data_IF_114752413687
#
_entry.id   IF_114752413687
#
_cell.length_a   1.000
_cell.length_b   1.000
_cell.length_c   1.000
_cell.angle_alpha   90.00
_cell.angle_beta   90.00
_cell.angle_gamma   90.00
#
_symmetry.space_group_name_H-M   'P 1'
#
loop_
_entity.id
_entity.type
_entity.pdbx_description
1 polymer ?
#
# COMPACT_ATOMS: atom_id res chain seq x y z
N UNK A 1 -7.11 22.54 -20.76
CA UNK A 1 -6.39 22.28 -19.41
C UNK A 1 -7.32 21.53 -18.64
N UNK A 2 -7.01 20.69 -18.08
CA UNK A 2 -7.88 19.59 -17.46
C UNK A 2 -7.37 20.35 -15.93
N UNK A 3 -9.01 21.03 -15.11
CA UNK A 3 -8.54 21.18 -13.80
C UNK A 3 -8.06 20.66 -13.21
N UNK A 4 -7.09 20.41 -12.28
CA UNK A 4 -6.35 20.26 -11.24
C UNK A 4 -6.57 20.88 -9.85
N UNK A 5 -6.74 20.15 -8.50
CA UNK A 5 -6.58 20.31 -7.47
C UNK A 5 -4.92 20.98 -6.83
N UNK A 6 -4.85 22.34 -6.51
CA UNK A 6 -3.06 22.75 -6.23
C UNK A 6 -2.98 22.55 -4.58
N UNK A 7 -2.27 21.68 -4.22
CA UNK A 7 -1.98 21.38 -2.94
C UNK A 7 -0.40 21.65 -2.58
N UNK A 8 0.11 22.79 -1.42
CA UNK A 8 1.41 23.40 -1.62
C UNK A 8 1.70 22.93 -0.08
N UNK A 9 2.55 22.51 -0.08
CA UNK A 9 3.18 22.32 1.29
C UNK A 9 5.18 22.46 1.34
N UNK A 10 5.28 21.68 2.05
CA UNK A 10 7.16 22.04 2.47
C UNK A 10 7.92 21.25 2.06
N UNK A 11 7.75 20.24 0.91
CA UNK A 11 8.15 19.51 -0.02
C UNK A 11 9.27 19.77 -0.54
N UNK A 12 9.95 18.83 -1.18
CA UNK A 12 11.14 19.99 -2.22
C UNK A 12 10.99 19.31 -3.35
N UNK A 13 9.56 18.35 -3.64
CA UNK A 13 9.94 17.42 -4.97
C UNK A 13 8.33 17.84 -5.26
N UNK A 14 8.01 18.15 -6.99
CA UNK A 14 6.45 18.24 -7.55
C UNK A 14 6.19 17.34 -8.20
N UNK A 15 4.75 16.37 -7.41
CA UNK A 15 4.17 15.37 -8.03
C UNK A 15 2.83 15.75 -8.27
N UNK A 16 2.42 14.56 -9.47
CA UNK A 16 1.02 14.75 -9.59
C UNK A 16 0.05 13.51 -9.29
N UNK A 17 -0.51 13.38 -8.77
CA UNK A 17 -1.54 11.97 -8.17
C UNK A 17 -3.10 12.43 -8.97
N UNK A 18 -3.47 10.65 -8.94
CA UNK A 18 -4.75 10.41 -9.10
C UNK A 18 -5.61 9.98 -8.20
N UNK A 19 -6.39 10.68 -7.80
CA UNK A 19 -7.64 10.57 -6.58
C UNK A 19 -9.09 10.70 -6.61
N UNK A 20 -9.70 9.65 -6.35
CA UNK A 20 -10.94 9.72 -6.70
C UNK A 20 -11.34 10.15 -8.11
N UNK A 21 -10.62 9.76 -9.09
CA UNK A 21 -10.84 10.64 -10.63
C UNK A 21 -10.50 12.01 -10.81
N UNK A 22 -9.89 12.40 -9.84
CA UNK A 22 -9.31 14.00 -9.94
C UNK A 22 -7.92 14.23 -9.92
N UNK A 23 -7.29 14.76 -10.62
CA UNK A 23 -5.94 15.27 -10.50
C UNK A 23 -5.19 15.81 -9.05
N UNK A 24 -4.91 15.66 -8.79
CA UNK A 24 -4.07 16.50 -7.48
C UNK A 24 -2.41 16.49 -7.80
N UNK A 25 -2.51 17.85 -7.22
CA UNK A 25 -0.99 18.07 -8.02
C UNK A 25 -0.44 18.85 -6.66
N UNK A 26 0.53 17.99 -5.97
CA UNK A 26 1.26 18.10 -4.68
C UNK A 26 2.85 19.38 -4.88
N UNK A 27 2.36 20.27 -4.48
CA UNK A 27 4.33 21.11 -4.93
C UNK A 27 4.80 21.95 -3.63
N UNK A 28 5.95 22.58 -4.06
CA UNK A 28 6.54 22.51 -3.23
C UNK A 28 5.63 24.51 -2.82
N UNK A 29 6.21 25.07 -1.38
CA UNK A 29 6.01 26.38 -1.31
C UNK A 29 5.79 27.34 -2.48
N UNK A 30 7.69 27.43 -2.50
CA UNK A 30 7.78 28.46 -3.15
C UNK A 30 8.14 28.02 -4.88
N UNK A 31 7.32 27.05 -5.33
CA UNK A 31 7.06 27.00 -6.74
C UNK A 31 6.32 27.30 -7.82
N UNK A 32 7.03 28.24 -8.64
CA UNK A 32 5.57 29.15 -9.60
C UNK A 32 5.12 28.74 -10.31
N UNK A 33 3.69 29.22 -10.37
CA UNK A 33 2.35 28.68 -11.18
C UNK A 33 2.64 28.04 -12.50
N UNK A 34 3.76 28.86 -13.17
CA UNK A 34 3.80 28.28 -14.27
C UNK A 34 4.71 27.28 -14.79
N UNK A 35 6.18 26.87 -13.85
CA UNK A 35 6.67 25.47 -13.51
C UNK A 35 5.78 24.26 -13.41
N UNK A 36 4.72 24.72 -12.44
CA UNK A 36 3.15 23.23 -11.86
C UNK A 36 2.99 23.33 -13.15
N UNK A 37 2.46 24.59 -14.25
CA UNK A 37 1.41 24.01 -15.28
C UNK A 37 2.50 23.27 -16.58
N UNK A 38 3.66 23.90 -16.66
CA UNK A 38 4.44 23.33 -17.46
C UNK A 38 4.52 21.74 -16.75
N UNK A 39 5.17 21.29 -15.71
CA UNK A 39 5.38 20.01 -15.19
C UNK A 39 3.72 19.37 -15.79
N UNK A 40 2.70 19.65 -14.70
CA UNK A 40 0.87 19.05 -15.15
C UNK A 40 1.11 18.82 -16.92
N UNK A 41 1.36 19.85 -17.94
CA UNK A 41 1.46 19.74 -18.98
C UNK A 41 2.18 18.13 -19.72
N UNK A 42 3.42 18.23 -19.20
CA UNK A 42 4.72 17.25 -19.60
C UNK A 42 3.94 16.00 -19.02
N UNK A 43 3.30 15.42 -18.05
CA UNK A 43 2.34 14.50 -18.02
C UNK A 43 0.90 14.32 -18.54
N UNK A 44 0.22 15.23 -19.19
CA UNK A 44 -0.65 15.31 -19.71
C UNK A 44 -1.15 13.53 -20.28
N UNK A 45 -0.33 12.80 -20.98
CA UNK A 45 -0.70 11.32 -21.00
C UNK A 45 -0.52 10.18 -20.09
N UNK A 46 0.47 10.94 -19.22
CA UNK A 46 0.29 9.58 -17.95
C UNK A 46 -1.12 10.02 -17.25
N UNK A 47 -1.36 11.42 -17.20
CA UNK A 47 -2.97 11.83 -16.36
C UNK A 47 -3.80 11.39 -17.60
N UNK A 48 -4.12 11.47 -18.21
CA UNK A 48 -5.41 11.20 -19.22
C UNK A 48 -5.68 9.54 -18.75
N UNK A 49 -4.16 8.56 -19.25
CA UNK A 49 -4.37 6.89 -19.01
C UNK A 49 -4.57 6.79 -17.63
N UNK A 50 -4.31 7.68 -16.57
CA UNK A 50 -4.61 7.05 -15.34
C UNK A 50 -6.14 7.93 -15.11
N UNK A 51 -6.60 8.66 -15.66
CA UNK A 51 -8.15 9.12 -15.14
C UNK A 51 -9.01 8.39 -16.17
N UNK A 52 -9.10 7.82 -17.09
CA UNK A 52 -9.63 6.41 -18.10
C UNK A 52 -9.55 5.42 -17.04
N UNK A 53 -8.07 4.85 -16.73
CA UNK A 53 -8.39 3.59 -15.71
C UNK A 53 -9.35 3.80 -14.19
N UNK A 54 -8.96 5.20 -13.82
CA UNK A 54 -9.47 5.95 -12.17
C UNK A 54 -11.27 5.58 -12.49
N UNK A 55 -11.97 6.04 -13.72
CA UNK A 55 -13.60 5.68 -14.29
C UNK A 55 -13.81 4.26 -14.58
N UNK A 56 -13.13 3.75 -15.26
CA UNK A 56 -13.44 2.44 -15.53
C UNK A 56 -13.57 1.74 -13.95
N UNK A 57 -12.38 1.75 -12.70
CA UNK A 57 -12.65 1.46 -11.81
C UNK A 57 -13.96 1.83 -11.05
N UNK A 58 -14.27 3.28 -11.08
CA UNK A 58 -15.46 3.80 -10.11
C UNK A 58 -16.94 3.32 -10.76
N UNK A 59 -16.88 2.72 -12.37
CA UNK A 59 -17.84 2.42 -12.72
C UNK A 59 -18.44 1.35 -12.61
N UNK A 60 -17.22 0.24 -11.90
CA UNK A 60 -18.01 -1.20 -11.47
C UNK A 60 -18.19 -0.84 -10.30
N UNK A 61 -19.82 -1.34 -10.17
CA UNK A 61 -20.35 -1.55 -8.73
C UNK A 61 -19.88 -2.44 -7.81
N UNK A 62 -18.91 -1.59 -6.73
CA UNK A 62 -18.55 -2.73 -5.53
C UNK A 62 -19.16 -2.76 -4.28
N UNK A 63 -19.54 -3.95 -3.98
CA UNK A 63 -20.75 -3.91 -2.91
C UNK A 63 -19.42 -4.03 -1.67
N UNK A 64 -19.77 -3.02 -0.69
CA UNK A 64 -19.44 -2.89 0.27
C UNK A 64 -19.19 -3.93 1.08
N UNK A 65 -18.00 -4.27 2.12
CA UNK A 65 -18.31 -5.46 2.95
C UNK A 65 -19.08 -4.78 4.36
N UNK A 66 -19.57 -5.64 4.52
CA UNK A 66 -20.74 -5.43 5.92
C UNK A 66 -19.54 -5.71 7.18
N UNK A 67 -20.00 -5.12 8.38
CA UNK A 67 -19.55 -5.15 9.78
C UNK A 67 -19.40 -6.67 9.92
N UNK A 68 -19.96 -7.53 9.73
CA UNK A 68 -19.96 -9.10 9.74
C UNK A 68 -18.71 -9.78 9.40
N UNK A 69 -18.59 -9.71 8.25
CA UNK A 69 -17.42 -9.70 7.49
C UNK A 69 -16.26 -9.53 7.57
N UNK A 70 -16.35 -8.23 8.00
CA UNK A 70 -15.15 -7.57 8.66
C UNK A 70 -14.55 -8.22 9.52
N UNK A 71 -15.76 -8.19 10.70
CA UNK A 71 -14.83 -8.82 11.77
C UNK A 71 -14.91 -10.01 11.61
N UNK A 72 -15.06 -11.39 10.91
CA UNK A 72 -15.01 -12.68 10.23
C UNK A 72 -13.04 -12.43 9.76
N UNK A 73 -13.23 -11.49 9.29
CA UNK A 73 -11.90 -11.64 8.74
C UNK A 73 -10.70 -11.10 9.54
N UNK A 74 -11.02 -10.18 10.27
CA UNK A 74 -10.20 -9.69 11.85
C UNK A 74 -10.19 -10.77 12.93
N UNK A 75 -10.78 -11.49 13.12
CA UNK A 75 -10.72 -12.67 13.94
C UNK A 75 -9.89 -13.99 13.27
N UNK A 76 -10.17 -13.82 11.91
CA UNK A 76 -9.43 -15.31 11.40
C UNK A 76 -8.03 -14.94 11.15
N UNK A 77 -7.61 -13.48 10.89
CA UNK A 77 -6.15 -12.90 11.08
C UNK A 77 -5.38 -12.84 12.28
N UNK A 78 -6.31 -12.36 13.65
CA UNK A 78 -5.85 -12.62 14.52
C UNK A 78 -5.45 -14.26 15.16
N UNK A 79 -5.68 -15.31 14.43
CA UNK A 79 -5.46 -16.90 14.69
C UNK A 79 -4.22 -16.40 13.57
N UNK A 80 -4.49 -16.50 12.19
CA UNK A 80 -3.36 -16.93 10.92
C UNK A 80 -2.16 -16.05 11.21
N UNK A 81 -1.79 -14.64 11.56
CA UNK A 81 -1.07 -13.93 10.97
C UNK A 81 0.18 -13.83 12.13
N UNK A 82 -0.52 -14.26 13.67
CA UNK A 82 0.53 -14.05 14.21
C UNK A 82 1.54 -15.81 14.35
N UNK A 83 0.73 -17.08 13.81
CA UNK A 83 1.97 -17.90 13.63
C UNK A 83 3.49 -17.52 12.10
N UNK A 84 2.04 -17.26 11.12
CA UNK A 84 3.02 -16.65 10.14
C UNK A 84 4.24 -15.47 10.58
N UNK A 85 3.96 -14.92 11.57
CA UNK A 85 5.02 -13.69 11.93
C UNK A 85 5.98 -14.36 13.34
N UNK A 86 5.63 -15.55 13.65
CA UNK A 86 6.66 -15.97 14.43
C UNK A 86 7.57 -16.86 13.75
N UNK A 87 6.93 -17.63 12.82
CA UNK A 87 7.70 -18.49 11.64
C UNK A 87 8.75 -17.87 11.23
N UNK A 88 8.13 -16.46 9.90
CA UNK A 88 9.25 -15.98 9.38
C UNK A 88 10.47 -14.75 10.17
N UNK A 89 9.74 -14.50 11.38
CA UNK A 89 10.68 -13.80 12.14
C UNK A 89 11.91 -14.77 12.78
N UNK A 90 11.59 -15.87 13.40
CA UNK A 90 12.85 -16.95 13.44
C UNK A 90 14.11 -17.05 11.77
N UNK A 91 13.23 -16.68 10.63
CA UNK A 91 14.12 -17.38 9.62
C UNK A 91 14.63 -15.73 9.28
N UNK A 92 14.06 -15.15 9.92
CA UNK A 92 14.67 -13.31 9.08
C UNK A 92 15.73 -13.24 10.30
N UNK A 93 15.72 -13.56 11.63
CA UNK A 93 16.21 -13.60 12.89
C UNK A 93 16.07 -12.14 13.36
N UNK A 94 14.54 -11.80 14.13
CA UNK A 94 14.46 -10.84 14.43
C UNK A 94 13.11 -10.91 15.42
N UNK A 95 12.98 -9.87 16.41
CA UNK A 95 12.08 -9.96 17.40
C UNK A 95 11.01 -8.78 17.17
N UNK A 96 10.06 -8.99 17.42
CA UNK A 96 8.68 -8.21 16.73
C UNK A 96 8.20 -7.77 18.30
N UNK A 97 7.97 -6.80 18.70
CA UNK A 97 6.68 -6.20 19.29
C UNK A 97 4.84 -6.71 19.47
N UNK A 98 4.42 -5.39 19.57
CA UNK A 98 2.55 -5.95 19.33
C UNK A 98 2.56 -6.31 17.99
N UNK A 99 1.48 -7.66 18.09
CA UNK A 99 0.93 -7.39 16.85
C UNK A 99 -0.50 -7.17 16.86
N UNK A 100 -0.96 -6.18 15.83
CA UNK A 100 -2.59 -5.63 15.96
C UNK A 100 -3.02 -5.64 14.70
N UNK A 101 -4.19 -6.37 14.85
CA UNK A 101 -4.63 -6.35 13.30
C UNK A 101 -5.62 -5.05 12.85
N UNK A 102 -5.51 -4.71 11.97
CA UNK A 102 -6.62 -3.32 11.47
C UNK A 102 -7.48 -3.58 10.27
N UNK A 103 -8.68 -2.23 10.09
CA UNK A 103 -9.25 -2.29 8.97
C UNK A 103 -8.57 -1.41 8.45
N UNK A 104 -8.06 -0.97 7.66
CA UNK A 104 -7.28 0.00 7.09
C UNK A 104 -7.75 0.13 5.37
N UNK A 105 -7.37 1.62 4.93
CA UNK A 105 -7.86 1.69 4.14
C UNK A 105 -6.67 2.31 2.80
N UNK A 106 -5.43 2.47 3.55
CA UNK A 106 -4.29 2.38 2.63
C UNK A 106 -3.45 1.98 2.57
N UNK A 107 -3.25 0.89 3.39
CA UNK A 107 -1.70 -0.17 3.31
C UNK A 107 -2.35 -1.65 3.70
N UNK A 108 -1.53 -2.68 3.47
CA UNK A 108 -1.54 -3.78 3.76
C UNK A 108 -0.90 -4.19 5.53
N UNK A 109 0.16 -3.65 5.45
CA UNK A 109 0.78 -3.94 6.83
C UNK A 109 1.76 -2.31 7.35
N UNK A 110 2.54 -2.28 8.60
CA UNK A 110 3.54 -1.76 8.78
C UNK A 110 4.13 -2.18 10.20
N UNK A 111 5.27 -1.66 9.84
CA UNK A 111 6.16 -2.20 11.08
C UNK A 111 6.26 -0.93 11.88
N UNK A 112 6.94 0.03 12.96
CA UNK A 112 7.29 0.79 13.61
C UNK A 112 8.44 0.24 14.03
N UNK A 113 9.38 1.81 14.52
CA UNK A 113 10.66 1.56 14.84
C UNK A 113 10.75 0.53 16.00
N UNK A 114 9.84 0.40 16.75
CA UNK A 114 9.68 0.24 17.98
C UNK A 114 9.52 -1.90 17.89
N UNK A 115 9.27 -2.17 16.52
CA UNK A 115 8.94 -3.25 16.45
C UNK A 115 7.66 -3.96 16.15
N UNK A 116 6.33 -2.76 16.92
CA UNK A 116 5.23 -3.20 16.56
C UNK A 116 4.53 -3.45 15.02
N UNK A 117 3.84 -4.40 14.82
CA UNK A 117 3.40 -4.49 13.80
C UNK A 117 1.70 -4.28 13.21
N UNK A 118 1.33 -3.60 12.30
CA UNK A 118 0.16 -4.03 12.17
C UNK A 118 -0.17 -4.31 10.81
N UNK A 119 -1.14 -5.33 10.72
CA UNK A 119 -2.03 -6.22 9.45
C UNK A 119 -3.32 -5.56 9.19
N UNK A 120 -3.79 -5.71 8.21
CA UNK A 120 -4.74 -5.34 7.25
C UNK A 120 -5.78 -6.58 7.79
N UNK A 121 -6.73 -6.63 7.72
CA UNK A 121 -7.52 -7.61 8.06
C UNK A 121 -8.13 -8.31 6.94
N UNK A 122 -8.27 -7.29 5.39
CA UNK A 122 -8.35 -8.20 4.05
C UNK A 122 -7.67 -8.85 3.68
N UNK A 123 -6.23 -9.01 4.54
CA UNK A 123 -5.45 -10.27 3.99
C UNK A 123 -5.81 -11.77 3.95
N UNK A 124 -6.54 -11.94 4.78
CA UNK A 124 -7.27 -12.74 4.61
C UNK A 124 -8.69 -13.49 3.34
N UNK A 125 -8.24 -12.41 2.81
CA UNK A 125 -9.10 -12.57 1.12
C UNK A 125 -7.59 -12.76 0.47
N UNK A 126 -6.22 -12.87 0.95
CA UNK A 126 -5.38 -12.89 -0.45
C UNK A 126 -5.08 -14.44 -0.20
N UNK A 127 -4.09 -14.96 -1.38
CA UNK A 127 -3.85 -16.22 -1.17
C UNK A 127 -2.63 -16.44 -0.25
N UNK A 128 -2.00 -17.39 0.29
CA UNK A 128 -1.67 -17.85 1.57
C UNK A 128 -0.66 -17.10 1.18
N UNK A 129 0.61 -17.30 -0.18
CA UNK A 129 1.91 -16.41 0.09
C UNK A 129 1.83 -14.88 -0.24
N UNK A 130 0.74 -14.34 -0.21
CA UNK A 130 0.69 -12.97 -0.44
C UNK A 130 0.34 -12.60 0.57
N UNK A 131 -0.03 -13.46 2.45
CA UNK A 131 0.11 -12.92 3.10
C UNK A 131 1.02 -13.08 3.73
N UNK A 132 2.33 -14.21 3.36
CA UNK A 132 2.96 -14.94 3.78
C UNK A 132 3.91 -13.42 3.21
N UNK A 133 3.95 -12.97 2.10
CA UNK A 133 4.75 -11.59 1.69
C UNK A 133 4.42 -10.67 2.22
N UNK A 134 3.33 -10.21 2.73
CA UNK A 134 3.47 -8.71 3.56
C UNK A 134 3.74 -9.26 5.03
N UNK A 135 4.04 -10.51 5.45
CA UNK A 135 4.74 -10.56 6.94
C UNK A 135 6.11 -10.46 6.78
N UNK A 136 6.71 -10.82 5.86
CA UNK A 136 8.24 -10.97 5.39
C UNK A 136 8.55 -9.87 5.13
N UNK A 137 7.83 -8.67 4.59
CA UNK A 137 8.07 -7.10 4.04
C UNK A 137 8.08 -6.31 5.56
N UNK A 138 7.21 -6.75 6.44
CA UNK A 138 7.17 -5.94 7.28
C UNK A 138 7.71 -6.54 8.65
N UNK A 139 8.42 -7.77 8.48
CA UNK A 139 9.38 -8.49 9.65
C UNK A 139 10.77 -7.41 9.17
N UNK A 140 11.08 -7.37 7.79
CA UNK A 140 12.17 -6.82 6.70
C UNK A 140 12.68 -5.32 7.43
N UNK A 141 11.43 -4.87 7.52
CA UNK A 141 11.86 -3.07 8.29
C UNK A 141 12.00 -3.14 9.87
N UNK A 142 12.57 -4.48 10.46
CA UNK A 142 13.13 -4.62 11.46
C UNK A 142 14.94 -4.17 11.24
N UNK A 143 15.27 -4.51 10.18
CA UNK A 143 16.63 -4.71 9.37
C UNK A 143 16.54 -3.18 8.58
N UNK A 144 16.18 -2.62 8.06
CA UNK A 144 15.89 -1.50 7.16
C UNK A 144 14.30 -0.71 7.11
N UNK A 145 14.89 -0.06 7.90
CA UNK A 145 13.98 0.69 7.82
C UNK A 145 13.00 1.47 6.73
N UNK A 146 13.84 1.31 5.03
CA UNK A 146 13.29 2.01 3.78
C UNK A 146 13.30 1.01 3.37
N UNK A 147 12.69 1.60 1.66
CA UNK A 147 12.53 0.23 0.96
C UNK A 147 13.75 0.34 -0.30
N UNK A 148 15.01 0.65 0.71
CA UNK A 148 16.52 0.38 -0.48
C UNK A 148 17.15 -0.98 -1.11
N UNK A 149 17.38 -1.15 -1.61
CA UNK A 149 17.95 -2.28 -2.26
C UNK A 149 18.80 -3.33 -1.06
N UNK A 150 19.61 -2.91 0.02
CA UNK A 150 19.31 -3.94 1.41
C UNK A 150 18.29 -4.47 1.87
N UNK A 151 16.92 -3.80 1.78
CA UNK A 151 15.83 -4.54 2.06
C UNK A 151 14.80 -5.30 1.47
N UNK A 152 15.36 -4.74 -0.26
CA UNK A 152 15.12 -5.96 -1.47
C UNK A 152 15.90 -7.22 -1.48
N UNK A 153 16.84 -7.20 -0.76
CA UNK A 153 17.90 -7.85 -0.88
C UNK A 153 17.68 -9.02 0.21
N UNK A 154 17.16 -8.15 1.43
CA UNK A 154 16.67 -9.26 2.87
C UNK A 154 15.89 -9.99 2.39
N UNK A 155 14.36 -8.99 1.88
CA UNK A 155 12.90 -9.91 0.95
C UNK A 155 13.55 -11.21 0.43
N UNK A 156 14.41 -10.87 -0.35
CA UNK A 156 14.45 -11.81 -1.76
C UNK A 156 15.40 -12.88 -1.12
N UNK A 157 15.88 -12.83 0.34
CA UNK A 157 16.86 -13.89 0.51
C UNK A 157 15.43 -15.15 1.56
N UNK A 158 14.49 -14.13 1.81
CA UNK A 158 13.62 -14.79 2.94
C UNK A 158 12.99 -15.72 1.76
N UNK A 159 12.24 -15.04 0.74
CA UNK A 159 10.78 -14.87 -0.53
C UNK A 159 11.68 -14.54 -1.79
N UNK A 160 12.21 -15.71 -2.56
CA UNK A 160 13.07 -15.34 -3.74
C UNK A 160 12.27 -14.44 -4.52
N UNK A 161 10.91 -15.54 -4.96
CA UNK A 161 10.03 -15.12 -5.78
C UNK A 161 9.21 -14.40 -5.18
N UNK A 162 9.13 -12.89 -4.61
CA UNK A 162 8.31 -12.31 -3.71
C UNK A 162 8.04 -10.96 -4.81
N UNK A 163 8.55 -11.24 -5.90
CA UNK A 163 8.10 -9.70 -6.69
C UNK A 163 6.70 -10.33 -7.68
N UNK A 164 6.55 -11.91 -7.85
CA UNK A 164 5.40 -12.53 -7.94
C UNK A 164 3.81 -12.65 -7.52
N UNK A 165 4.26 -12.03 -5.71
CA UNK A 165 3.48 -11.85 -4.93
C UNK A 165 3.29 -10.37 -4.36
N UNK A 166 4.27 -9.15 -4.75
CA UNK A 166 3.93 -7.85 -4.89
C UNK A 166 3.44 -7.80 -5.99
N UNK A 167 3.30 -8.03 -7.14
CA UNK A 167 2.48 -7.82 -8.22
C UNK A 167 0.90 -8.29 -8.04
N UNK A 168 0.73 -9.28 -7.61
CA UNK A 168 -0.51 -10.27 -7.81
C UNK A 168 -1.24 -8.95 -6.67
N UNK A 169 -0.68 -8.50 -5.48
CA UNK A 169 -1.44 -7.52 -4.62
C UNK A 169 -1.43 -6.08 -5.37
N UNK A 170 -0.55 -5.53 -5.91
CA UNK A 170 -0.07 -4.71 -6.86
C UNK A 170 -1.89 -4.43 -7.65
N UNK A 171 -2.32 -5.63 -8.38
CA UNK A 171 -3.17 -5.60 -9.22
C UNK A 171 -4.19 -5.91 -8.90
N UNK A 172 -4.54 -6.50 -8.27
CA UNK A 172 -5.93 -7.13 -7.06
C UNK A 172 -5.79 -6.32 -6.05
N UNK A 173 -4.76 -5.79 -5.24
CA UNK A 173 -5.58 -5.45 -3.66
C UNK A 173 -6.29 -3.92 -3.61
N UNK A 174 -5.97 -3.07 -4.49
CA UNK A 174 -7.23 -1.63 -4.76
C UNK A 174 -8.40 -2.21 -4.52
N UNK A 175 -8.75 -3.55 -5.88
CA UNK A 175 -9.93 -4.15 -5.67
C UNK A 175 -10.80 -3.97 -4.39
N UNK A 176 -9.74 -4.89 -3.35
CA UNK A 176 -10.09 -5.69 -1.80
C UNK A 176 -10.19 -4.30 -1.39
N UNK A 177 -9.54 -3.23 -1.18
CA UNK A 177 -9.78 -2.38 -0.58
C UNK A 177 -11.05 -0.90 -0.69
N UNK A 178 -11.14 -0.88 -1.91
CA UNK A 178 -12.37 -0.56 -2.32
C UNK A 178 -13.80 -1.01 -1.85
N UNK A 179 -13.82 -2.36 -1.43
CA UNK A 179 -14.82 -2.65 -0.26
C UNK A 179 -14.92 -2.12 1.02
N UNK A 180 -14.15 -1.71 1.49
CA UNK A 180 -13.81 -0.94 2.92
C UNK A 180 -14.92 0.11 3.03
N UNK A 181 -15.26 0.53 1.54
CA UNK A 181 -15.88 1.72 1.68
C UNK A 181 -15.30 3.13 1.84
#
# INVERSE_FOLDING_TARGET
MESFELIRSARRTIAVEIRNGRVIVCAPMRMSKVEIERFVASKADWINKHLEASKQRQSVPVQPFTAAEIQQMADAALQDIPQRVRKYAAIIGVTVGRITIRNQKTRWGSCSSKGNLNFNCLLMLCPEEVRDYVVVHELCHRKELNHSPRFWSEVARVMPDYAVRRKWLKDNGAALIRRLG
#
